data_IF_912399835643
#
_entry.id   IF_912399835643
#
_cell.length_a   1.000
_cell.length_b   1.000
_cell.length_c   1.000
_cell.angle_alpha   90.00
_cell.angle_beta   90.00
_cell.angle_gamma   90.00
#
_symmetry.space_group_name_H-M   'P 1'
#
loop_
_entity.id
_entity.type
_entity.pdbx_description
1 polymer ?
#
# COMPACT_ATOMS: atom_id res chain seq x y z
N UNK A 1 -2.57 15.75 17.30
CA UNK A 1 -1.56 15.01 16.80
C UNK A 1 -1.08 15.59 16.34
N UNK A 2 0.09 16.46 16.87
CA UNK A 2 1.17 17.46 16.07
C UNK A 2 2.62 16.75 16.81
N UNK A 3 2.98 15.39 16.54
CA UNK A 3 4.72 15.30 16.78
C UNK A 3 5.53 16.09 15.44
N UNK A 4 6.12 16.95 16.41
CA UNK A 4 7.66 17.34 16.20
C UNK A 4 8.21 16.76 15.10
N UNK A 5 8.04 16.79 14.01
CA UNK A 5 9.75 16.83 13.05
C UNK A 5 10.47 17.59 13.39
N UNK A 6 11.53 17.39 13.92
CA UNK A 6 12.65 17.88 13.94
C UNK A 6 13.60 17.70 12.45
N UNK A 7 13.84 19.53 12.35
CA UNK A 7 14.04 19.28 11.00
C UNK A 7 15.28 18.49 9.93
N UNK A 8 14.08 17.49 9.49
CA UNK A 8 15.44 16.92 8.11
C UNK A 8 15.26 17.77 7.32
N UNK A 9 16.61 17.98 6.41
CA UNK A 9 16.80 18.57 5.32
C UNK A 9 15.55 17.72 4.23
N UNK A 10 14.64 18.46 4.14
CA UNK A 10 13.59 17.62 3.20
C UNK A 10 13.74 18.16 1.66
N UNK A 11 13.69 17.46 0.82
CA UNK A 11 14.04 18.04 -0.55
C UNK A 11 12.34 18.48 -1.23
N UNK A 12 12.19 19.70 -1.77
CA UNK A 12 10.69 19.65 -2.05
C UNK A 12 10.46 18.93 -3.47
N UNK A 13 9.37 18.28 -3.32
CA UNK A 13 9.18 17.43 -3.70
C UNK A 13 7.65 18.30 -4.56
N UNK A 14 7.12 17.88 -5.99
CA UNK A 14 6.66 18.67 -7.08
C UNK A 14 5.69 17.23 -7.49
N UNK A 15 4.33 17.48 -7.93
CA UNK A 15 3.25 16.74 -8.54
C UNK A 15 3.00 17.52 -9.48
N UNK A 16 3.69 17.06 -10.91
CA UNK A 16 3.28 17.77 -11.78
C UNK A 16 1.69 16.80 -13.08
N UNK A 17 1.17 17.17 -13.41
CA UNK A 17 0.26 16.83 -14.50
C UNK A 17 0.88 16.51 -15.31
N UNK A 18 0.91 15.78 -16.30
CA UNK A 18 1.82 15.25 -17.62
C UNK A 18 0.58 15.45 -18.34
N UNK A 19 0.61 15.99 -19.87
CA UNK A 19 -0.16 15.89 -21.05
C UNK A 19 -1.01 14.70 -21.08
N UNK A 20 -2.34 15.48 -21.49
CA UNK A 20 -3.43 14.17 -21.80
C UNK A 20 -3.36 13.70 -23.09
N UNK A 21 -3.19 12.37 -23.13
CA UNK A 21 -3.10 11.54 -24.39
C UNK A 21 -4.29 11.05 -24.98
N UNK A 22 -4.94 11.67 -26.03
CA UNK A 22 -6.18 11.51 -26.28
C UNK A 22 -6.44 9.94 -27.44
N UNK A 23 -6.34 9.08 -26.92
CA UNK A 23 -6.05 8.09 -27.63
C UNK A 23 -6.23 6.56 -26.47
N UNK A 24 -6.95 5.35 -27.16
CA UNK A 24 -6.87 4.27 -26.21
C UNK A 24 -5.65 3.86 -25.39
N UNK A 25 -5.78 3.76 -24.25
CA UNK A 25 -4.27 3.51 -23.01
C UNK A 25 -3.67 2.13 -23.45
N UNK A 26 -4.41 1.19 -24.05
CA UNK A 26 -4.21 -0.34 -24.67
C UNK A 26 -3.34 -0.40 -26.21
N UNK A 27 -2.79 0.82 -26.73
CA UNK A 27 -2.36 1.28 -27.90
C UNK A 27 -1.34 1.34 -27.56
N UNK A 28 -0.35 0.33 -28.67
CA UNK A 28 1.12 1.24 -28.68
C UNK A 28 1.40 1.89 -28.45
N UNK A 29 1.06 2.93 -29.90
CA UNK A 29 1.40 4.28 -29.78
C UNK A 29 0.87 5.08 -28.77
N UNK A 30 0.32 4.44 -27.74
CA UNK A 30 -0.49 5.93 -26.98
C UNK A 30 0.44 5.33 -25.68
N UNK A 31 1.50 4.10 -25.74
CA UNK A 31 2.16 3.70 -24.24
C UNK A 31 3.66 4.36 -24.81
N UNK A 32 3.81 4.39 -26.01
CA UNK A 32 5.14 4.82 -26.66
C UNK A 32 5.24 6.25 -26.06
N UNK A 33 4.11 6.97 -26.92
CA UNK A 33 3.76 8.89 -26.61
C UNK A 33 4.22 8.72 -24.95
N UNK A 34 3.17 7.81 -24.21
CA UNK A 34 3.40 7.82 -22.50
C UNK A 34 5.08 7.83 -22.48
N UNK A 35 5.75 6.74 -22.18
CA UNK A 35 6.87 6.50 -22.10
C UNK A 35 8.11 7.23 -22.30
N UNK A 36 7.75 7.66 -23.93
CA UNK A 36 8.56 9.26 -24.31
C UNK A 36 8.40 10.37 -23.44
N UNK A 37 7.56 10.67 -23.46
CA UNK A 37 7.20 12.03 -22.61
C UNK A 37 7.83 12.10 -21.19
N UNK A 38 7.51 10.97 -20.33
CA UNK A 38 8.06 10.56 -19.03
C UNK A 38 9.49 10.26 -19.51
N UNK A 39 10.03 10.21 -20.05
CA UNK A 39 11.37 9.94 -20.15
C UNK A 39 12.26 11.17 -20.67
N UNK A 40 11.58 12.17 -21.29
CA UNK A 40 12.31 13.19 -21.60
C UNK A 40 12.06 14.55 -20.49
N UNK A 41 11.07 14.34 -19.95
CA UNK A 41 10.52 15.25 -18.85
C UNK A 41 11.54 14.80 -17.68
N UNK A 42 11.66 13.48 -17.24
CA UNK A 42 13.15 12.93 -16.71
C UNK A 42 14.70 13.23 -16.88
N UNK A 43 14.72 13.41 -18.03
CA UNK A 43 16.19 14.13 -18.91
C UNK A 43 16.30 15.83 -18.27
N UNK A 44 15.02 16.60 -18.27
CA UNK A 44 14.82 17.84 -18.44
C UNK A 44 15.15 18.27 -16.66
N UNK A 45 14.52 17.34 -16.02
CA UNK A 45 15.00 17.49 -14.61
C UNK A 45 15.71 16.54 -13.86
N UNK A 46 17.23 16.47 -14.78
CA UNK A 46 18.42 15.67 -13.99
C UNK A 46 18.29 14.42 -13.94
N UNK A 47 17.26 13.50 -13.53
CA UNK A 47 17.24 12.87 -12.90
C UNK A 47 17.57 11.33 -13.01
N UNK A 48 18.03 10.62 -12.93
CA UNK A 48 18.75 8.80 -13.39
C UNK A 48 17.42 8.18 -13.45
N UNK A 49 16.95 8.51 -13.18
CA UNK A 49 16.21 7.06 -13.56
C UNK A 49 14.34 7.93 -13.80
N UNK A 50 13.35 7.06 -14.40
CA UNK A 50 11.82 7.63 -14.35
C UNK A 50 11.43 6.03 -13.89
N UNK A 51 10.82 5.95 -12.89
CA UNK A 51 9.33 4.89 -12.66
C UNK A 51 8.37 5.15 -13.21
N UNK A 52 8.26 4.33 -13.83
CA UNK A 52 6.45 4.63 -14.55
C UNK A 52 6.05 2.84 -14.17
N UNK A 53 4.78 3.49 -13.15
CA UNK A 53 3.85 2.15 -12.83
C UNK A 53 3.08 2.10 -14.14
N UNK A 54 2.31 1.14 -14.18
CA UNK A 54 1.05 0.53 -14.71
C UNK A 54 -0.03 -0.62 -14.65
N UNK A 55 -1.24 -0.96 -14.40
CA UNK A 55 -2.14 -1.45 -14.42
C UNK A 55 -1.35 -2.90 -15.21
N UNK A 56 -1.81 -4.10 -14.33
CA UNK A 56 -1.68 -4.99 -14.91
C UNK A 56 -1.60 -5.46 -16.85
N UNK A 57 -2.39 -4.98 -16.78
CA UNK A 57 -2.63 -5.22 -18.13
C UNK A 57 -1.81 -4.05 -19.31
N UNK A 58 -1.69 -3.05 -19.06
CA UNK A 58 -0.79 -2.22 -19.45
C UNK A 58 0.90 -2.21 -19.05
N UNK A 59 1.37 -3.12 -17.84
CA UNK A 59 2.63 -3.22 -17.57
C UNK A 59 3.17 -4.61 -18.12
N UNK A 60 1.77 -5.31 -19.03
CA UNK A 60 2.47 -6.28 -19.91
C UNK A 60 3.15 -5.70 -21.16
N UNK A 61 2.17 -4.69 -21.69
CA UNK A 61 2.06 -4.60 -23.43
C UNK A 61 3.43 -3.94 -23.71
N UNK A 62 3.86 -2.97 -22.72
CA UNK A 62 5.52 -2.56 -23.53
C UNK A 62 6.34 -3.49 -23.11
N UNK A 63 6.60 -4.69 -21.85
CA UNK A 63 7.24 -5.68 -22.14
C UNK A 63 7.68 -6.42 -23.13
N UNK A 64 6.40 -6.81 -23.61
CA UNK A 64 5.96 -7.72 -24.61
C UNK A 64 6.34 -7.13 -26.41
N UNK A 65 6.05 -5.98 -25.97
CA UNK A 65 6.56 -4.85 -27.32
C UNK A 65 8.05 -4.72 -27.07
N UNK A 66 8.83 -5.26 -27.62
CA UNK A 66 10.48 -4.99 -27.81
C UNK A 66 10.83 -4.09 -28.77
N UNK A 67 10.10 -3.27 -29.25
CA UNK A 67 10.03 -2.01 -30.01
C UNK A 67 10.06 -0.96 -29.68
N UNK A 68 9.14 -0.59 -28.50
CA UNK A 68 8.52 0.19 -26.98
C UNK A 68 9.94 0.42 -26.19
N UNK A 69 10.67 -0.66 -26.34
CA UNK A 69 11.66 -0.10 -24.91
C UNK A 69 12.90 -0.25 -25.48
N UNK A 70 13.52 -1.17 -26.75
CA UNK A 70 14.63 -1.66 -27.45
C UNK A 70 15.40 -0.47 -27.92
N UNK A 71 14.99 0.79 -29.16
CA UNK A 71 15.43 0.92 -30.04
C UNK A 71 15.96 2.21 -29.65
N UNK A 72 15.55 3.14 -28.61
CA UNK A 72 16.07 4.43 -28.23
C UNK A 72 16.61 4.73 -27.08
N UNK A 73 17.79 5.20 -26.84
CA UNK A 73 19.12 5.80 -25.54
C UNK A 73 17.82 5.92 -24.76
N UNK A 74 16.63 6.81 -24.77
CA UNK A 74 15.84 7.37 -24.17
C UNK A 74 15.49 7.11 -23.02
N UNK A 75 14.83 5.65 -23.16
CA UNK A 75 14.19 4.52 -22.59
C UNK A 75 15.58 3.31 -21.65
N UNK A 76 16.91 3.61 -21.27
CA UNK A 76 17.20 3.30 -20.80
C UNK A 76 17.45 3.77 -19.24
N UNK A 77 16.84 5.00 -19.00
CA UNK A 77 16.53 5.47 -18.14
C UNK A 77 14.87 4.71 -17.42
N UNK A 78 14.27 4.47 -17.79
CA UNK A 78 12.41 4.52 -17.92
C UNK A 78 12.78 3.11 -17.36
N UNK A 79 12.05 2.80 -16.10
CA UNK A 79 11.80 1.40 -14.97
C UNK A 79 10.67 1.38 -15.21
N UNK A 80 9.80 0.45 -16.43
CA UNK A 80 8.77 0.07 -15.59
C UNK A 80 8.34 -0.95 -14.93
N UNK A 81 7.41 -0.25 -13.78
CA UNK A 81 6.74 -1.24 -12.75
C UNK A 81 5.48 -1.38 -12.73
N UNK A 82 4.85 -2.81 -11.71
CA UNK A 82 3.63 -3.44 -12.09
C UNK A 82 3.63 -2.56 -10.82
N UNK A 83 1.99 -1.80 -11.07
CA UNK A 83 1.31 -0.82 -10.39
C UNK A 83 0.42 -2.13 -9.07
N UNK A 84 0.41 -1.43 -8.16
CA UNK A 84 0.34 -2.33 -6.72
C UNK A 84 -1.66 -2.28 -6.81
N UNK A 85 -1.84 -0.73 -6.84
CA UNK A 85 -3.50 -0.53 -6.03
C UNK A 85 -4.46 -1.47 -6.74
N UNK A 86 -4.34 -2.14 -7.81
CA UNK A 86 -5.63 -2.93 -8.42
C UNK A 86 -5.32 -4.34 -7.95
N UNK A 87 -4.37 -4.79 -7.30
CA UNK A 87 -3.71 -5.93 -6.65
C UNK A 87 -3.99 -6.10 -4.94
N UNK A 88 -3.78 -4.77 -4.32
CA UNK A 88 -4.50 -4.50 -3.39
C UNK A 88 -6.14 -4.66 -3.29
N UNK A 89 -6.42 -3.91 -4.12
CA UNK A 89 -8.10 -3.97 -4.01
C UNK A 89 -8.37 -5.48 -4.47
N UNK A 90 -8.07 -6.36 -5.46
CA UNK A 90 -8.70 -7.47 -5.53
C UNK A 90 -8.02 -8.32 -4.17
N UNK A 91 -6.94 -8.05 -3.44
CA UNK A 91 -6.78 -8.84 -2.00
C UNK A 91 -7.41 -8.28 -1.11
N UNK A 92 -8.01 -7.30 -1.07
CA UNK A 92 -9.49 -6.90 -0.66
C UNK A 92 -10.84 -7.60 -0.51
N UNK A 93 -10.78 -7.67 -1.89
CA UNK A 93 -12.15 -8.94 -2.53
C UNK A 93 -11.82 -10.16 -2.14
N UNK A 94 -10.33 -10.52 -2.36
CA UNK A 94 -10.18 -12.21 -1.95
C UNK A 94 -10.24 -12.46 -0.32
N UNK A 95 -9.92 -11.10 0.44
CA UNK A 95 -10.49 -11.58 1.95
C UNK A 95 -12.13 -11.77 2.49
N UNK A 96 -12.90 -10.78 1.61
CA UNK A 96 -14.41 -10.82 1.53
C UNK A 96 -14.68 -11.59 1.08
N UNK A 97 -14.35 -12.17 0.16
CA UNK A 97 -14.87 -13.63 -0.14
C UNK A 97 -15.07 -15.11 0.37
N UNK A 98 -13.16 -15.20 0.72
CA UNK A 98 -12.26 -16.35 1.42
C UNK A 98 -13.51 -15.80 3.04
N UNK A 99 -14.08 -15.25 3.36
CA UNK A 99 -14.82 -14.89 4.95
C UNK A 99 -16.01 -14.89 4.58
N UNK A 100 -16.37 -15.11 3.39
CA UNK A 100 -18.03 -15.08 3.29
C UNK A 100 -18.54 -16.23 4.45
N UNK A 101 -19.55 -15.60 4.93
CA UNK A 101 -20.64 -16.61 6.07
C UNK A 101 -19.74 -16.36 7.48
N UNK A 102 -18.27 -15.91 7.79
CA UNK A 102 -17.88 -15.86 8.79
C UNK A 102 -18.39 -14.54 10.16
N UNK A 103 -19.71 -13.85 9.75
CA UNK A 103 -19.96 -13.06 10.22
C UNK A 103 -19.14 -11.42 9.96
N UNK A 104 -18.09 -11.77 9.49
CA UNK A 104 -17.05 -10.33 9.38
C UNK A 104 -18.40 -9.19 8.58
N UNK A 105 -19.16 -9.63 7.94
CA UNK A 105 -19.78 -9.28 6.90
C UNK A 105 -20.81 -7.88 8.45
N UNK A 106 -21.55 -9.04 9.09
CA UNK A 106 -22.12 -8.32 10.17
C UNK A 106 -21.57 -7.51 10.91
N UNK A 107 -20.73 -7.96 11.55
CA UNK A 107 -19.81 -6.90 12.50
C UNK A 107 -19.29 -5.15 11.61
N UNK A 108 -19.08 -5.49 10.00
CA UNK A 108 -19.00 -4.24 9.41
C UNK A 108 -19.73 -3.38 9.25
N UNK A 109 -21.24 -4.49 9.18
CA UNK A 109 -22.48 -2.92 9.28
C UNK A 109 -23.10 -2.84 10.64
N UNK A 110 -22.09 -3.27 11.28
CA UNK A 110 -22.69 -2.06 12.98
C UNK A 110 -21.45 -0.84 12.93
N UNK A 111 -21.00 -0.41 12.05
CA UNK A 111 -20.20 0.42 11.97
C UNK A 111 -20.27 1.79 10.67
N UNK A 112 -20.91 0.90 9.45
CA UNK A 112 -20.50 0.97 8.09
C UNK A 112 -22.14 0.83 7.71
N UNK A 113 -22.59 1.38 6.51
CA UNK A 113 -23.91 1.24 5.77
C UNK A 113 -24.11 -0.02 5.07
N UNK A 114 -24.27 -1.20 5.04
CA UNK A 114 -24.62 -2.54 4.41
C UNK A 114 -24.39 -2.00 3.08
N UNK A 115 -24.79 -1.30 1.94
CA UNK A 115 -24.46 -1.11 0.69
C UNK A 115 -22.42 -0.48 0.38
N UNK A 116 -22.39 0.15 1.42
CA UNK A 116 -21.00 0.16 1.68
C UNK A 116 -20.28 -1.02 1.66
N UNK A 117 -20.87 -2.08 2.73
CA UNK A 117 -20.30 -3.19 3.44
C UNK A 117 -19.92 -3.96 2.17
N UNK A 118 -20.73 -4.68 1.22
CA UNK A 118 -20.86 -4.97 0.35
C UNK A 118 -19.71 -4.56 -0.84
N UNK A 119 -19.32 -3.21 -0.78
CA UNK A 119 -18.22 -2.50 -2.17
C UNK A 119 -17.21 -3.16 -1.43
N UNK A 120 -16.90 -2.67 0.42
CA UNK A 120 -15.76 -2.95 1.24
C UNK A 120 -15.64 -4.36 0.49
N UNK A 121 -16.22 -5.31 1.25
CA UNK A 121 -15.98 -6.98 0.51
C UNK A 121 -15.67 -7.41 -0.52
N UNK A 122 -15.95 -6.48 -1.95
CA UNK A 122 -15.76 -6.76 -3.21
C UNK A 122 -14.09 -5.86 -3.39
N UNK A 123 -13.50 -5.18 -2.04
CA UNK A 123 -12.31 -4.10 -2.76
C UNK A 123 -12.38 -3.08 -3.22
N UNK A 124 -13.96 -2.75 -3.80
CA UNK A 124 -14.11 -1.34 -4.21
C UNK A 124 -13.87 -0.34 -3.44
N UNK A 125 -14.46 -0.74 -1.96
CA UNK A 125 -14.20 0.69 -1.14
C UNK A 125 -12.99 0.67 -0.33
N UNK A 126 -11.79 1.14 -0.82
CA UNK A 126 -10.18 0.04 -0.63
C UNK A 126 -10.19 0.87 1.03
N UNK A 127 -9.73 2.52 1.08
CA UNK A 127 -9.46 2.93 2.00
C UNK A 127 -10.71 2.70 2.58
N UNK A 128 -11.71 2.47 2.72
CA UNK A 128 -12.86 1.87 3.93
C UNK A 128 -12.84 0.21 4.82
N UNK A 129 -12.27 -0.72 3.31
CA UNK A 129 -12.05 -2.06 3.63
C UNK A 129 -10.81 -1.76 4.49
N UNK A 130 -9.41 -1.34 4.13
CA UNK A 130 -8.33 -1.45 4.98
C UNK A 130 -9.02 -0.84 6.55
N UNK A 131 -9.86 0.28 7.05
CA UNK A 131 -9.80 0.90 8.24
C UNK A 131 -10.97 -0.19 8.51
N UNK A 132 -12.09 -0.87 8.08
CA UNK A 132 -12.64 -1.65 8.79
C UNK A 132 -11.97 -3.16 9.26
N UNK A 133 -11.29 -3.50 8.22
CA UNK A 133 -10.34 -4.92 9.08
C UNK A 133 -9.48 -3.79 9.91
N UNK A 134 -8.73 -3.63 9.93
CA UNK A 134 -8.26 -2.70 11.17
C UNK A 134 -9.44 -2.63 12.57
N UNK A 135 -10.07 -2.07 12.59
CA UNK A 135 -11.34 -2.01 13.10
C UNK A 135 -11.76 -3.36 13.79
N UNK A 136 -11.86 -4.20 12.97
CA UNK A 136 -12.37 -6.02 13.21
C UNK A 136 -11.38 -6.52 14.00
N UNK A 137 -10.02 -6.11 13.50
CA UNK A 137 -8.64 -6.54 13.89
C UNK A 137 -8.05 -6.16 15.54
N UNK A 138 -8.95 -4.89 16.05
CA UNK A 138 -8.35 -4.37 16.88
C UNK A 138 -9.44 -4.57 18.03
N UNK A 139 -10.86 -4.92 17.75
CA UNK A 139 -12.01 -5.58 18.50
C UNK A 139 -11.66 -6.69 18.99
N UNK A 140 -10.94 -7.96 17.56
CA UNK A 140 -10.95 -9.13 18.09
C UNK A 140 -9.53 -9.64 19.02
N UNK A 141 -7.89 -8.68 19.28
CA UNK A 141 -7.71 -8.35 20.05
C UNK A 141 -7.76 -8.16 21.13
N UNK A 142 -9.02 -7.22 21.79
CA UNK A 142 -9.32 -6.59 23.05
C UNK A 142 -9.83 -7.40 23.37
N UNK A 143 -10.34 -8.58 23.12
CA UNK A 143 -11.37 -9.85 23.64
C UNK A 143 -10.74 -10.93 23.45
N UNK A 144 -9.58 -11.17 22.75
CA UNK A 144 -8.73 -12.35 22.88
C UNK A 144 -7.84 -11.81 24.33
N UNK A 145 -7.46 -10.79 24.44
CA UNK A 145 -6.94 -10.48 25.49
C UNK A 145 -7.48 -10.43 27.24
N UNK A 146 -8.97 -9.86 26.76
CA UNK A 146 -10.10 -9.71 28.11
C UNK A 146 -10.37 -11.50 28.48
N UNK A 147 -10.23 -11.79 27.62
CA UNK A 147 -10.22 -13.31 27.88
C UNK A 147 -9.02 -14.69 28.32
N UNK A 148 -7.78 -14.14 28.28
CA UNK A 148 -6.54 -14.85 28.99
C UNK A 148 -6.08 -14.42 29.94
N UNK A 149 -7.12 -13.32 30.45
CA UNK A 149 -6.72 -13.17 31.98
C UNK A 149 -5.30 -12.18 32.07
N UNK A 150 -5.01 -11.30 31.11
CA UNK A 150 -3.86 -10.65 31.14
C UNK A 150 -4.00 -9.32 32.16
N UNK A 151 -2.93 -8.63 32.31
CA UNK A 151 -3.06 -7.09 33.60
C UNK A 151 -3.52 -6.45 32.53
N UNK A 152 -4.09 -5.48 32.96
CA UNK A 152 -4.68 -4.21 32.17
C UNK A 152 -3.71 -3.26 31.36
N UNK A 153 -2.35 -3.38 32.61
CA UNK A 153 -1.09 -2.46 31.91
C UNK A 153 -0.81 -3.35 30.80
N UNK A 154 -0.36 -4.76 31.11
CA UNK A 154 0.16 -5.62 29.97
C UNK A 154 -0.58 -5.46 28.34
N UNK A 155 -1.95 -5.57 28.75
CA UNK A 155 -2.93 -5.17 28.01
C UNK A 155 -2.76 -4.02 26.74
N UNK A 156 -3.35 -3.20 27.51
CA UNK A 156 -2.91 -1.90 27.08
C UNK A 156 -1.46 -1.32 26.26
N UNK A 157 -0.57 -2.11 26.94
CA UNK A 157 0.91 -2.22 26.30
C UNK A 157 0.67 -3.15 24.95
N UNK A 158 0.28 -4.31 24.69
CA UNK A 158 0.15 -5.49 23.52
C UNK A 158 -0.82 -4.43 22.53
N UNK A 159 -2.23 -3.46 23.40
CA UNK A 159 -2.50 -2.72 22.03
C UNK A 159 -2.08 -1.66 21.63
N UNK A 160 -1.22 -1.40 22.11
CA UNK A 160 -0.96 0.07 21.42
C UNK A 160 0.34 -0.42 20.52
N UNK A 161 1.02 -1.90 20.83
CA UNK A 161 2.09 -2.43 19.56
C UNK A 161 1.33 -2.65 18.86
N UNK A 162 0.55 -3.32 18.63
CA UNK A 162 -0.55 -3.79 17.47
C UNK A 162 -1.38 -2.81 16.90
N UNK A 163 -1.46 -1.68 17.25
CA UNK A 163 -2.39 -0.73 16.88
C UNK A 163 -1.50 0.44 16.29
N UNK A 164 -0.09 0.32 16.59
CA UNK A 164 0.99 1.36 16.14
C UNK A 164 2.02 0.64 15.16
N UNK A 165 1.29 -0.74 14.12
CA UNK A 165 1.97 -0.95 13.48
C UNK A 165 3.31 -0.45 12.34
N UNK A 166 2.60 0.54 12.35
CA UNK A 166 3.90 1.74 11.62
C UNK A 166 5.55 1.48 12.16
N UNK A 167 5.50 1.39 13.36
CA UNK A 167 6.99 1.52 14.18
C UNK A 167 7.62 0.02 14.11
N UNK A 168 7.22 -0.26 13.28
CA UNK A 168 7.64 -1.96 13.22
C UNK A 168 8.72 -2.42 11.99
N UNK A 169 8.94 -0.98 11.30
CA UNK A 169 10.36 -0.73 10.51
C UNK A 169 11.76 -1.60 11.47
N UNK A 170 12.08 -2.23 10.24
CA UNK A 170 13.15 -3.17 10.66
C UNK A 170 14.68 -2.53 11.45
N UNK A 171 14.43 -1.21 11.45
CA UNK A 171 15.40 -0.19 12.22
C UNK A 171 15.06 -0.09 13.76
N UNK A 172 14.09 -0.01 13.67
CA UNK A 172 13.28 0.09 15.51
C UNK A 172 13.11 -1.11 16.21
N UNK A 173 12.95 -1.92 15.22
CA UNK A 173 12.99 -3.86 16.04
C UNK A 173 14.26 -3.78 17.09
N UNK A 174 15.43 -3.31 16.58
CA UNK A 174 16.58 -3.05 17.36
C UNK A 174 16.64 -2.76 18.74
N UNK A 175 15.50 -1.34 19.25
CA UNK A 175 15.21 -0.30 19.88
C UNK A 175 14.56 -0.63 20.79
N UNK A 176 13.45 -1.96 20.67
CA UNK A 176 12.80 -1.95 21.71
C UNK A 176 13.32 -2.81 23.04
N UNK A 177 12.61 -2.07 24.16
CA UNK A 177 13.58 -2.51 25.05
C UNK A 177 12.86 -3.67 25.53
N UNK A 178 11.75 -3.91 25.73
CA UNK A 178 10.68 -5.28 25.77
C UNK A 178 11.60 -6.28 25.36
N UNK A 179 11.93 -6.42 23.60
CA UNK A 179 12.54 -7.65 22.80
C UNK A 179 14.26 -7.73 23.57
N UNK A 180 14.92 -7.04 24.20
CA UNK A 180 15.97 -7.17 24.80
C UNK A 180 15.59 -7.34 26.15
N UNK A 181 15.05 -7.55 27.06
CA UNK A 181 14.70 -8.64 27.88
C UNK A 181 14.07 -9.92 27.71
N UNK A 182 13.97 -10.26 26.78
CA UNK A 182 13.30 -11.67 26.60
C UNK A 182 14.52 -12.64 25.58
N UNK A 183 15.54 -11.68 25.61
CA UNK A 183 17.15 -12.20 24.95
C UNK A 183 18.02 -12.38 26.30
N UNK A 184 17.30 -11.57 27.06
CA UNK A 184 18.53 -12.24 28.15
C UNK A 184 18.33 -13.35 29.21
N UNK A 185 16.90 -14.32 28.70
CA UNK A 185 16.48 -15.35 29.53
C UNK A 185 16.78 -16.29 28.62
N UNK A 186 18.09 -16.78 27.74
CA UNK A 186 18.48 -17.67 27.78
C UNK A 186 20.04 -17.72 28.00
N UNK A 187 19.95 -18.25 29.41
CA UNK A 187 21.60 -19.13 30.13
C UNK A 187 21.09 -19.68 30.50
#
# INVERSE_FOLDING_TARGET
MQLVCESIKTAKSAVKPLPFINSPPSDASTLYTALKYSAEDNLQQSSKICLVSFDQPLYIKPRENVSLVSDAPLFRTVVLRLGGFYMLMSYMGCIGHTMAGSGLKDVLCLVFAPMLVNKMLTGHAYSRVVRGHLLVQGALIRMILDGVGISSEEQDAITNILCNMEELIPEKVGENAHLKSLKKTKK
#
